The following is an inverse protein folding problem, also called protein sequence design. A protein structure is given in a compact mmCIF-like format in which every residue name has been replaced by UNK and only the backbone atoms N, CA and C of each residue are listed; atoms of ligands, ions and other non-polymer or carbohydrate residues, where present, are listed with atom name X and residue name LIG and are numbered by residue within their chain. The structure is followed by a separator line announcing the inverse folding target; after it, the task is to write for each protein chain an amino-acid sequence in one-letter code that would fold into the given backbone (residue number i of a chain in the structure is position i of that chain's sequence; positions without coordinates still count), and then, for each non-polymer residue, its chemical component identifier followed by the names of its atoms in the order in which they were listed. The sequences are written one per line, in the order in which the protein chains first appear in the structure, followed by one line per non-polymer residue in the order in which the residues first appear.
data_IF_115755618176
#
_entry.id   IF_115755618176
#
_cell.length_a   1.000
_cell.length_b   1.000
_cell.length_c   1.000
_cell.angle_alpha   90.00
_cell.angle_beta   90.00
_cell.angle_gamma   90.00
#
_symmetry.space_group_name_H-M   'P 1'
#
loop_
_entity.id
_entity.type
_entity.pdbx_description
1 polymer ?
#
# COMPACT_ATOMS: atom_id res chain seq x y z
N UNK A 1 -15.63 28.95 6.00
CA UNK A 1 -15.28 28.06 5.96
C UNK A 1 -15.27 27.53 4.50
N UNK A 2 -14.20 26.43 3.90
CA UNK A 2 -13.90 26.36 2.50
C UNK A 2 -14.67 25.20 2.24
N UNK A 3 -14.21 24.36 1.28
CA UNK A 3 -14.72 23.09 0.97
C UNK A 3 -13.47 22.11 0.69
N UNK A 4 -13.36 20.96 0.53
CA UNK A 4 -12.62 19.62 1.74
C UNK A 4 -11.45 19.84 0.40
N UNK A 5 -11.79 19.84 -0.72
CA UNK A 5 -10.50 20.08 -1.86
C UNK A 5 -9.87 21.29 -1.91
N UNK A 6 -10.69 22.12 -1.24
CA UNK A 6 -9.58 23.61 -1.23
C UNK A 6 -8.97 23.21 -0.50
N UNK A 7 -9.45 22.64 0.80
CA UNK A 7 -8.54 22.64 2.03
C UNK A 7 -7.29 21.71 1.91
N UNK A 8 -7.39 20.78 0.91
CA UNK A 8 -6.91 19.53 0.80
C UNK A 8 -5.69 20.33 -0.15
N UNK A 9 -6.00 21.03 -0.93
CA UNK A 9 -5.05 21.78 -1.93
C UNK A 9 -3.93 22.67 -1.48
N UNK A 10 -4.94 23.80 -0.51
CA UNK A 10 -3.71 24.54 0.28
C UNK A 10 -2.92 23.98 1.75
N UNK A 11 -3.31 22.81 1.82
CA UNK A 11 -2.30 21.86 2.56
C UNK A 11 -1.33 21.31 1.91
N UNK A 12 -1.64 20.41 0.61
CA UNK A 12 -0.65 19.94 -0.17
C UNK A 12 0.35 20.85 -0.87
N UNK A 13 -0.02 22.31 -1.41
CA UNK A 13 0.74 23.33 -1.72
C UNK A 13 1.74 23.55 -0.29
N UNK A 14 1.99 23.38 0.38
CA UNK A 14 2.91 24.07 1.41
C UNK A 14 3.54 23.00 2.24
N UNK A 15 3.59 21.52 1.50
CA UNK A 15 3.87 19.96 1.52
C UNK A 15 5.32 19.87 1.29
N UNK A 16 6.42 19.86 2.07
CA UNK A 16 7.78 19.55 1.55
C UNK A 16 7.58 18.07 0.90
N UNK A 17 8.05 17.87 -0.43
CA UNK A 17 8.17 16.47 -0.38
C UNK A 17 9.55 16.13 -0.43
N UNK A 18 9.58 13.93 -0.16
CA UNK A 18 10.65 14.11 0.81
C UNK A 18 11.46 13.37 -0.43
N UNK A 19 12.89 13.79 -0.51
CA UNK A 19 14.05 13.32 -1.30
C UNK A 19 15.07 12.61 -0.38
N UNK A 20 15.22 12.92 0.66
CA UNK A 20 16.21 11.70 1.56
C UNK A 20 15.91 10.37 1.64
N UNK A 21 16.83 9.71 1.00
CA UNK A 21 16.82 8.16 1.03
C UNK A 21 17.49 7.60 2.53
N UNK A 22 17.47 6.31 2.68
CA UNK A 22 17.77 5.09 2.99
C UNK A 22 17.89 3.80 2.59
N UNK A 23 19.20 3.29 2.68
CA UNK A 23 18.80 1.91 2.78
C UNK A 23 18.52 1.33 3.78
N UNK A 24 17.49 -0.21 3.15
CA UNK A 24 16.87 -1.24 3.88
C UNK A 24 17.38 -2.28 3.53
N UNK A 25 17.13 -3.55 4.50
CA UNK A 25 16.88 -5.06 4.03
C UNK A 25 15.60 -4.96 3.00
N UNK A 26 15.87 -6.52 2.27
CA UNK A 26 14.81 -6.58 1.27
C UNK A 26 13.50 -6.75 2.03
N UNK A 27 13.35 -7.46 3.00
CA UNK A 27 12.09 -7.38 3.93
C UNK A 27 11.59 -6.02 4.81
N UNK A 28 12.31 -5.58 5.00
CA UNK A 28 12.40 -4.19 5.72
C UNK A 28 11.80 -2.86 4.80
N UNK A 29 11.80 -3.43 3.69
CA UNK A 29 11.25 -2.29 2.30
C UNK A 29 9.87 -2.54 2.41
N UNK A 30 9.29 -3.51 2.88
CA UNK A 30 7.90 -3.43 2.51
C UNK A 30 7.44 -1.89 3.10
N UNK A 31 6.21 -2.20 2.05
CA UNK A 31 5.48 -0.75 2.25
C UNK A 31 5.76 0.61 2.08
N UNK A 32 7.43 0.01 2.36
CA UNK A 32 8.42 1.70 1.70
C UNK A 32 8.16 2.12 0.84
N UNK A 33 8.37 3.80 0.54
CA UNK A 33 8.76 3.97 -1.30
C UNK A 33 10.02 4.04 -1.38
N UNK A 34 10.39 3.60 -2.71
CA UNK A 34 11.56 3.47 -3.58
C UNK A 34 11.87 4.34 -3.73
N UNK A 35 13.41 4.52 -3.38
CA UNK A 35 13.55 5.56 -4.00
C UNK A 35 14.08 6.26 -5.09
N UNK A 36 14.68 5.13 -5.88
CA UNK A 36 15.38 4.56 -6.90
C UNK A 36 14.65 3.82 -8.09
N UNK A 37 15.03 3.86 -9.21
CA UNK A 37 13.96 2.68 -10.49
C UNK A 37 15.16 1.46 -10.25
N UNK A 38 14.76 0.26 -10.10
CA UNK A 38 15.42 -0.85 -10.28
C UNK A 38 14.74 -1.59 -11.87
N UNK A 39 16.50 -1.78 -12.35
CA UNK A 39 16.30 -2.72 -13.57
C UNK A 39 16.66 -3.92 -13.38
N UNK A 40 16.27 -5.06 -14.01
CA UNK A 40 16.30 -6.35 -14.03
C UNK A 40 18.07 -6.36 -14.78
N UNK A 41 19.09 -6.81 -13.68
CA UNK A 41 20.32 -6.89 -14.39
C UNK A 41 20.56 -8.35 -14.38
N UNK A 42 20.32 -9.23 -14.34
CA UNK A 42 20.10 -10.97 -15.01
C UNK A 42 18.62 -11.36 -15.39
N UNK A 43 18.52 -11.95 -16.62
CA UNK A 43 17.31 -12.65 -17.40
C UNK A 43 17.07 -13.55 -16.56
N UNK A 44 15.34 -13.92 -16.38
CA UNK A 44 15.19 -14.78 -16.01
C UNK A 44 14.22 -15.36 -16.80
N UNK A 45 14.18 -16.95 -16.68
CA UNK A 45 15.71 -17.42 -16.46
C UNK A 45 16.78 -16.72 -16.89
N UNK A 46 17.85 -17.34 -16.12
CA UNK A 46 18.98 -16.98 -16.88
C UNK A 46 19.83 -17.68 -17.76
N UNK A 47 18.94 -19.32 -17.76
CA UNK A 47 19.46 -20.05 -18.98
C UNK A 47 18.21 -20.72 -19.32
N UNK A 48 18.25 -21.69 -20.25
CA UNK A 48 17.02 -22.04 -20.97
C UNK A 48 16.80 -23.36 -19.62
N UNK A 49 15.27 -24.17 -19.36
CA UNK A 49 15.03 -25.04 -18.51
C UNK A 49 13.84 -25.60 -19.06
N UNK A 50 13.77 -26.91 -18.31
CA UNK A 50 12.63 -27.82 -18.51
C UNK A 50 11.70 -26.99 -17.92
N UNK A 51 10.51 -26.89 -18.61
CA UNK A 51 8.93 -26.81 -18.06
C UNK A 51 7.97 -27.87 -17.82
N UNK A 52 8.59 -28.98 -17.60
CA UNK A 52 7.67 -30.50 -17.48
C UNK A 52 9.16 -31.13 -17.32
N UNK A 53 8.73 -32.36 -16.22
CA UNK A 53 9.66 -33.57 -15.92
C UNK A 53 9.26 -34.54 -17.55
N UNK A 54 10.16 -34.92 -17.95
CA UNK A 54 10.26 -35.65 -19.38
C UNK A 54 12.05 -35.86 -19.80
N UNK A 55 11.64 -35.40 -21.34
CA UNK A 55 12.62 -35.97 -22.00
C UNK A 55 13.16 -34.62 -22.84
N UNK A 56 14.37 -33.94 -22.84
CA UNK A 56 14.63 -32.80 -23.23
C UNK A 56 15.26 -33.63 -24.80
N UNK A 57 14.77 -32.76 -25.94
CA UNK A 57 15.22 -33.43 -27.42
C UNK A 57 15.53 -32.62 -28.02
N UNK A 58 15.55 -32.73 -29.83
CA UNK A 58 15.50 -32.00 -30.92
C UNK A 58 14.58 -32.25 -31.62
N UNK A 59 13.35 -31.05 -31.70
CA UNK A 59 12.00 -31.48 -31.58
C UNK A 59 11.75 -32.12 -32.89
N UNK A 60 12.67 -31.94 -34.13
CA UNK A 60 12.66 -32.16 -35.56
C UNK A 60 13.05 -34.08 -35.24
N UNK A 61 13.34 -34.85 -34.28
CA UNK A 61 13.59 -36.35 -34.27
C UNK A 61 12.70 -36.44 -33.56
N UNK A 62 11.08 -36.14 -33.33
CA UNK A 62 9.90 -36.98 -32.88
C UNK A 62 8.74 -36.52 -34.13
N UNK A 63 9.27 -35.77 -35.28
CA UNK A 63 8.32 -35.73 -35.93
C UNK A 63 7.91 -36.93 -36.62
N UNK A 64 6.09 -36.85 -36.66
CA UNK A 64 5.67 -37.90 -36.98
C UNK A 64 5.67 -39.34 -36.12
N UNK A 65 6.03 -38.98 -34.75
CA UNK A 65 5.90 -40.27 -33.54
C UNK A 65 4.28 -40.35 -33.28
N UNK A 66 3.57 -41.02 -33.49
CA UNK A 66 2.47 -41.61 -32.56
C UNK A 66 2.71 -43.28 -31.91
N UNK A 67 1.21 -43.67 -30.92
CA UNK A 67 1.30 -44.73 -30.64
C UNK A 67 1.79 -45.65 -31.54
N UNK A 68 1.21 -45.56 -32.45
CA UNK A 68 1.83 -46.83 -33.24
C UNK A 68 3.09 -47.27 -34.25
N UNK A 69 3.73 -45.41 -34.45
CA UNK A 69 4.80 -45.55 -35.04
C UNK A 69 5.53 -44.68 -33.50
N UNK A 70 6.32 -45.11 -32.83
CA UNK A 70 7.11 -43.72 -31.70
C UNK A 70 8.12 -43.61 -32.58
N UNK A 71 8.62 -43.04 -32.14
CA UNK A 71 9.99 -42.26 -32.02
C UNK A 71 10.89 -42.88 -31.40
N UNK A 72 12.33 -43.55 -31.46
CA UNK A 72 12.63 -44.36 -30.07
C UNK A 72 14.40 -43.51 -30.58
N UNK A 73 14.95 -42.50 -29.44
CA UNK A 73 15.76 -41.93 -29.26
C UNK A 73 16.72 -42.54 -27.80
N UNK A 74 18.19 -42.82 -28.06
CA UNK A 74 18.84 -43.28 -26.95
C UNK A 74 19.19 -42.35 -26.09
N UNK A 75 18.68 -42.50 -24.64
CA UNK A 75 19.13 -41.42 -23.64
C UNK A 75 20.31 -41.63 -23.33
N UNK A 76 21.28 -40.34 -23.11
CA UNK A 76 22.29 -39.88 -23.29
C UNK A 76 22.86 -39.36 -21.54
N UNK A 77 21.99 -38.88 -20.78
CA UNK A 77 22.39 -38.98 -19.72
C UNK A 77 20.76 -38.09 -18.98
N UNK A 78 21.03 -38.04 -17.37
CA UNK A 78 20.26 -37.00 -16.43
C UNK A 78 20.23 -35.83 -16.23
N UNK A 79 19.45 -34.96 -16.30
CA UNK A 79 19.29 -33.79 -15.37
C UNK A 79 18.85 -33.53 -14.57
N UNK A 80 18.79 -32.90 -13.48
CA UNK A 80 17.77 -32.34 -12.33
C UNK A 80 18.09 -31.44 -12.29
N UNK A 81 17.31 -30.53 -11.87
CA UNK A 81 17.20 -29.20 -11.32
C UNK A 81 18.59 -29.02 -10.02
N UNK A 82 19.21 -28.03 -10.03
CA UNK A 82 20.79 -27.50 -9.71
C UNK A 82 21.64 -28.28 -10.45
N UNK A 83 21.58 -28.94 -10.95
CA UNK A 83 22.87 -29.34 -11.67
C UNK A 83 23.46 -28.71 -12.61
N UNK A 84 24.91 -28.95 -12.45
CA UNK A 84 25.57 -28.06 -13.71
C UNK A 84 25.81 -28.42 -14.90
N UNK A 85 26.25 -27.87 -16.10
CA UNK A 85 25.91 -28.17 -17.09
C UNK A 85 26.82 -29.45 -17.64
N UNK A 86 26.12 -29.54 -18.34
CA UNK A 86 26.34 -31.65 -18.98
C UNK A 86 26.77 -31.02 -20.29
N UNK A 87 27.48 -32.07 -20.64
CA UNK A 87 28.47 -32.02 -21.80
C UNK A 87 28.25 -33.11 -22.63
N UNK A 88 27.27 -33.39 -23.72
CA UNK A 88 26.55 -34.43 -24.42
C UNK A 88 27.85 -34.43 -25.97
N UNK A 89 28.55 -35.34 -26.09
CA UNK A 89 29.24 -35.48 -27.49
C UNK A 89 28.46 -36.36 -28.31
N UNK A 90 27.39 -36.65 -28.40
CA UNK A 90 26.10 -37.01 -29.10
C UNK A 90 25.00 -36.12 -29.01
N UNK A 91 24.89 -35.63 -29.94
CA UNK A 91 23.09 -34.85 -30.53
C UNK A 91 22.24 -35.11 -31.75
N UNK A 92 22.31 -36.20 -31.92
CA UNK A 92 21.56 -37.01 -33.23
C UNK A 92 21.10 -37.89 -32.78
N UNK A 93 19.82 -37.87 -32.53
CA UNK A 93 18.92 -39.07 -32.21
C UNK A 93 18.84 -39.61 -30.89
N UNK A 94 19.17 -39.02 -29.74
CA UNK A 94 19.12 -38.79 -28.49
C UNK A 94 18.06 -37.98 -27.21
N UNK A 95 17.96 -38.12 -26.34
CA UNK A 95 17.01 -37.80 -25.32
C UNK A 95 17.92 -37.20 -23.97
N UNK A 96 17.84 -36.20 -23.58
CA UNK A 96 18.23 -36.22 -21.89
C UNK A 96 17.26 -36.31 -21.46
N UNK A 97 17.20 -37.20 -19.99
CA UNK A 97 16.00 -37.25 -19.28
C UNK A 97 16.29 -36.15 -18.25
N UNK A 98 14.63 -35.44 -17.87
CA UNK A 98 15.11 -33.79 -17.91
C UNK A 98 13.97 -34.05 -16.42
N UNK A 99 13.82 -33.28 -15.35
CA UNK A 99 13.18 -32.86 -14.34
C UNK A 99 12.92 -31.06 -14.58
N UNK A 100 11.48 -30.86 -14.13
CA UNK A 100 11.52 -29.39 -14.07
C UNK A 100 12.30 -28.71 -13.23
N UNK A 101 12.28 -27.36 -14.02
CA UNK A 101 13.38 -26.17 -13.87
C UNK A 101 14.50 -26.62 -14.03
N UNK A 102 15.00 -28.06 -14.60
CA UNK A 102 16.45 -28.11 -14.92
C UNK A 102 17.21 -27.43 -16.31
N UNK A 103 18.26 -27.53 -16.35
CA UNK A 103 19.35 -26.49 -17.49
C UNK A 103 18.75 -27.42 -18.67
N UNK A 104 18.29 -26.84 -20.13
CA UNK A 104 18.20 -27.84 -21.00
C UNK A 104 20.02 -27.59 -22.06
N UNK A 105 20.40 -28.01 -22.67
CA UNK A 105 21.60 -27.51 -23.15
C UNK A 105 21.05 -27.62 -24.51
N UNK A 106 21.91 -26.70 -25.59
CA UNK A 106 21.82 -25.64 -26.61
C UNK A 106 21.48 -26.92 -27.31
N UNK A 107 21.91 -28.11 -27.68
CA UNK A 107 21.40 -28.66 -28.66
C UNK A 107 20.08 -29.30 -28.61
N UNK A 108 19.75 -28.90 -27.70
CA UNK A 108 18.04 -29.59 -27.33
C UNK A 108 17.14 -28.37 -27.38
N UNK A 109 15.76 -28.57 -28.07
CA UNK A 109 14.98 -27.31 -28.11
C UNK A 109 13.22 -27.60 -28.08
N UNK A 110 13.30 -29.13 -27.43
CA UNK A 110 11.79 -29.23 -26.69
C UNK A 110 12.13 -29.90 -25.25
N UNK A 111 11.19 -30.23 -24.65
CA UNK A 111 10.35 -31.28 -23.77
C UNK A 111 9.66 -32.40 -24.09
N UNK A 112 9.98 -33.32 -23.97
CA UNK A 112 8.54 -34.19 -24.16
C UNK A 112 8.14 -34.63 -22.72
N UNK A 113 7.01 -34.24 -22.27
CA UNK A 113 6.24 -34.76 -21.40
C UNK A 113 6.48 -36.45 -21.00
N UNK A 114 7.18 -36.78 -19.72
CA UNK A 114 7.28 -38.33 -19.61
C UNK A 114 5.90 -38.97 -19.72
N UNK A 115 4.93 -38.76 -20.01
CA UNK A 115 3.49 -39.07 -20.03
C UNK A 115 3.47 -39.44 -21.38
N UNK A 116 4.21 -38.77 -22.15
CA UNK A 116 3.96 -39.61 -23.92
C UNK A 116 5.42 -40.42 -24.40
N UNK A 117 5.30 -40.75 -23.37
CA UNK A 117 6.36 -41.72 -23.35
C UNK A 117 6.66 -43.27 -22.90
N UNK A 118 7.91 -44.42 -22.99
CA UNK A 118 7.58 -45.16 -22.58
C UNK A 118 8.47 -45.61 -20.79
N UNK A 119 8.81 -44.04 -20.24
CA UNK A 119 9.37 -44.39 -19.34
C UNK A 119 11.32 -44.92 -19.37
N UNK A 120 11.79 -44.89 -21.01
CA UNK A 120 13.08 -45.84 -21.62
C UNK A 120 14.19 -44.70 -20.37
N UNK A 121 14.80 -45.72 -20.42
CA UNK A 121 16.11 -45.16 -19.51
C UNK A 121 17.12 -45.62 -19.88
N UNK A 122 17.49 -46.32 -21.24
CA UNK A 122 18.24 -46.42 -22.35
C UNK A 122 18.21 -45.96 -23.42
N UNK A 123 16.75 -45.94 -23.73
CA UNK A 123 16.11 -45.80 -25.03
C UNK A 123 15.02 -45.45 -24.64
N UNK A 124 14.40 -44.25 -24.95
CA UNK A 124 12.78 -44.07 -24.70
C UNK A 124 11.95 -43.91 -26.15
N UNK A 125 10.68 -44.57 -25.95
CA UNK A 125 9.75 -44.27 -26.94
C UNK A 125 8.99 -43.47 -26.85
N UNK A 126 8.80 -42.34 -27.99
CA UNK A 126 7.85 -40.96 -27.94
C UNK A 126 6.69 -41.35 -29.11
N UNK A 127 5.68 -40.82 -28.26
CA UNK A 127 4.40 -41.36 -28.78
C UNK A 127 3.78 -40.21 -29.16
N UNK A 128 4.41 -38.89 -28.90
CA UNK A 128 3.99 -37.98 -30.15
C UNK A 128 4.62 -36.95 -30.04
N UNK A 129 4.65 -36.44 -30.97
CA UNK A 129 5.62 -35.27 -31.55
C UNK A 129 5.53 -33.77 -31.02
N UNK A 130 6.60 -33.17 -30.37
CA UNK A 130 6.43 -32.14 -29.82
C UNK A 130 7.49 -31.20 -31.20
N UNK A 131 7.05 -29.31 -30.89
CA UNK A 131 7.70 -28.53 -31.48
C UNK A 131 8.67 -27.86 -31.21
N UNK A 132 9.85 -27.28 -31.63
CA UNK A 132 10.77 -26.42 -31.40
C UNK A 132 10.11 -25.71 -29.94
N UNK A 133 10.76 -25.51 -28.95
CA UNK A 133 10.46 -24.13 -27.78
C UNK A 133 9.13 -24.78 -26.85
N UNK A 134 8.70 -26.02 -27.31
CA UNK A 134 7.47 -26.65 -26.62
C UNK A 134 8.25 -26.81 -25.26
N UNK A 135 7.70 -26.82 -24.10
CA UNK A 135 7.84 -26.99 -22.65
C UNK A 135 9.27 -26.48 -22.52
N UNK A 136 9.36 -25.67 -22.97
CA UNK A 136 10.95 -24.65 -22.66
C UNK A 136 11.05 -23.88 -22.78
N UNK A 137 11.46 -23.02 -21.36
CA UNK A 137 11.36 -21.40 -20.87
C UNK A 137 12.82 -21.16 -21.57
N UNK A 138 12.84 -20.22 -22.23
CA UNK A 138 13.35 -19.38 -22.48
C UNK A 138 14.13 -18.26 -21.46
N UNK A 139 15.32 -18.21 -22.23
CA UNK A 139 15.93 -16.92 -21.36
C UNK A 139 15.60 -16.04 -21.34
N UNK A 140 15.44 -15.03 -19.76
CA UNK A 140 14.22 -13.90 -20.22
C UNK A 140 13.00 -14.08 -20.16
N UNK A 141 12.21 -14.96 -20.45
CA UNK A 141 10.98 -15.23 -20.20
C UNK A 141 9.91 -14.66 -19.20
N UNK A 142 10.51 -14.45 -18.57
CA UNK A 142 9.44 -14.13 -16.98
C UNK A 142 10.11 -12.83 -17.00
N UNK A 143 11.64 -12.39 -16.95
CA UNK A 143 12.12 -11.33 -16.76
C UNK A 143 13.23 -10.81 -17.63
N UNK A 144 13.07 -9.53 -18.83
CA UNK A 144 14.26 -9.55 -19.62
C UNK A 144 15.31 -8.60 -18.92
N UNK A 145 16.51 -9.46 -19.55
CA UNK A 145 17.62 -8.33 -18.82
C UNK A 145 16.86 -7.06 -19.33
N UNK A 146 17.45 -5.97 -18.77
CA UNK A 146 17.05 -4.26 -18.74
C UNK A 146 15.50 -3.83 -18.05
N UNK A 147 15.02 -5.22 -18.05
CA UNK A 147 13.48 -4.40 -17.93
C UNK A 147 13.56 -4.17 -16.61
N UNK A 148 12.21 -2.87 -15.98
CA UNK A 148 11.99 -2.48 -15.51
C UNK A 148 11.41 -3.36 -14.01
N UNK A 149 11.82 -3.36 -13.30
CA UNK A 149 11.00 -4.34 -11.65
C UNK A 149 10.78 -3.46 -10.77
N UNK A 150 11.03 -2.16 -10.73
CA UNK A 150 10.66 -0.90 -9.20
C UNK A 150 10.85 0.22 -9.85
N UNK A 151 9.80 1.21 -10.05
CA UNK A 151 9.55 2.50 -10.23
C UNK A 151 9.98 3.71 -9.44
N UNK A 152 10.72 4.32 -9.17
CA UNK A 152 11.20 5.75 -7.96
C UNK A 152 9.69 6.08 -7.54
N UNK A 153 9.68 6.55 -6.42
CA UNK A 153 8.48 7.17 -5.70
C UNK A 153 6.84 5.68 -5.70
N UNK A 154 7.43 4.47 -5.87
CA UNK A 154 6.79 3.36 -6.11
C UNK A 154 6.59 2.82 -4.57
N UNK A 155 5.31 2.19 -4.15
CA UNK A 155 5.29 1.56 -3.06
C UNK A 155 5.37 0.24 -3.04
N UNK A 156 6.60 -0.35 -2.34
CA UNK A 156 6.94 -1.62 -2.79
C UNK A 156 6.17 -2.64 -1.58
N UNK A 157 5.43 -3.53 -2.58
CA UNK A 157 4.52 -4.65 -2.09
C UNK A 157 5.32 -5.94 -1.87
N UNK A 158 4.69 -7.37 -1.85
CA UNK A 158 5.51 -8.50 -1.57
C UNK A 158 5.89 -9.37 -2.31
N UNK A 159 5.23 -8.62 -3.92
CA UNK A 159 5.33 -8.83 -5.28
C UNK A 159 6.40 -8.70 -5.74
N UNK A 160 6.96 -7.62 -5.57
CA UNK A 160 8.53 -6.76 -5.83
C UNK A 160 9.47 -7.31 -4.98
N UNK A 161 8.77 -7.66 -3.49
CA UNK A 161 10.12 -8.08 -3.06
C UNK A 161 10.30 -9.46 -3.56
N UNK A 162 9.56 -10.19 -4.14
CA UNK A 162 10.10 -11.55 -5.02
C UNK A 162 10.64 -11.10 -6.17
N UNK A 163 10.39 -10.06 -6.89
CA UNK A 163 10.98 -10.08 -8.03
C UNK A 163 12.07 -9.52 -7.93
N UNK A 164 12.70 -8.37 -6.80
CA UNK A 164 13.85 -8.19 -6.13
C UNK A 164 14.91 -9.35 -5.67
N UNK A 165 14.14 -10.28 -4.94
CA UNK A 165 14.87 -11.34 -4.56
C UNK A 165 15.55 -12.48 -5.68
N UNK A 166 14.49 -12.51 -6.66
CA UNK A 166 15.00 -13.18 -8.06
C UNK A 166 15.64 -12.44 -8.67
N UNK A 167 16.35 -11.62 -8.64
CA UNK A 167 17.25 -10.35 -8.89
C UNK A 167 19.06 -10.84 -8.13
N UNK A 168 18.84 -11.33 -6.84
CA UNK A 168 19.98 -11.54 -5.75
C UNK A 168 19.80 -9.97 -5.38
N UNK A 169 18.87 -9.48 -5.08
CA UNK A 169 18.93 -7.71 -4.36
C UNK A 169 18.71 -8.60 -2.82
N UNK A 170 19.34 -7.93 -1.97
CA UNK A 170 18.98 -7.69 -0.37
C UNK A 170 18.57 -6.80 0.39
N UNK A 171 19.47 -5.22 -0.44
CA UNK A 171 18.96 -4.41 -0.02
C UNK A 171 18.52 -3.29 -0.76
N UNK A 172 17.56 -2.50 -0.18
CA UNK A 172 16.82 -1.60 -1.50
C UNK A 172 17.27 -0.06 -0.94
N UNK A 173 17.20 0.75 -1.71
CA UNK A 173 17.17 2.71 -0.94
C UNK A 173 15.83 2.50 -1.32
N UNK A 174 15.13 3.23 -0.02
CA UNK A 174 13.48 3.47 0.03
C UNK A 174 13.91 5.11 0.42
N UNK A 175 12.65 5.56 0.14
CA UNK A 175 12.63 7.48 0.88
C UNK A 175 12.68 7.35 2.26
N UNK A 176 13.13 8.19 2.99
CA UNK A 176 12.82 8.38 4.29
C UNK A 176 11.61 8.51 5.05
N UNK A 177 11.42 8.21 6.58
CA UNK A 177 9.56 7.65 6.57
C UNK A 177 9.32 9.37 6.78
N UNK A 178 8.14 9.65 6.85
CA UNK A 178 7.42 10.94 7.47
C UNK A 178 7.16 10.78 8.71
N UNK A 179 8.32 11.90 9.15
CA UNK A 179 8.23 12.35 10.88
C UNK A 179 7.01 12.93 11.14
N UNK A 180 5.79 12.56 11.70
CA UNK A 180 4.73 12.34 12.41
C UNK A 180 4.76 12.98 14.43
N UNK A 181 4.66 14.24 14.36
CA UNK A 181 4.10 14.62 15.70
C UNK A 181 2.39 14.30 15.79
N UNK A 182 2.21 14.10 17.38
CA UNK A 182 0.70 14.17 17.69
C UNK A 182 0.62 14.63 19.05
N UNK A 183 0.11 15.58 19.31
CA UNK A 183 -0.29 16.70 20.71
C UNK A 183 -1.88 16.43 20.57
N UNK A 184 -2.57 15.64 21.50
CA UNK A 184 -4.07 15.62 22.09
C UNK A 184 -3.59 17.50 23.24
N UNK A 185 -4.76 17.83 23.43
CA UNK A 185 -5.12 18.69 23.89
C UNK A 185 -6.92 18.81 24.69
N UNK A 186 -6.24 18.97 25.90
CA UNK A 186 -7.59 18.55 26.81
C UNK A 186 -7.69 18.89 28.20
N UNK A 187 -8.28 19.57 29.02
CA UNK A 187 -7.92 19.54 30.79
C UNK A 187 -8.44 18.16 31.16
N UNK A 188 -9.78 17.46 30.46
CA UNK A 188 -10.23 16.24 30.71
C UNK A 188 -9.47 15.40 30.42
N UNK A 189 -8.28 15.45 29.43
CA UNK A 189 -7.61 13.69 29.10
C UNK A 189 -6.86 13.55 30.54
N UNK A 190 -7.18 12.54 30.64
CA UNK A 190 -5.68 11.79 31.47
C UNK A 190 -4.90 10.37 30.68
N UNK A 191 -3.80 10.08 31.24
CA UNK A 191 -3.05 9.04 30.88
C UNK A 191 -3.77 7.59 31.23
N UNK A 192 -3.56 6.38 30.66
CA UNK A 192 -3.97 5.23 30.37
C UNK A 192 -3.80 4.32 31.69
N UNK A 193 -2.59 4.93 32.46
CA UNK A 193 -2.25 4.29 33.81
C UNK A 193 -2.78 5.43 34.97
N UNK A 194 -3.57 6.47 34.44
CA UNK A 194 -4.37 6.95 35.71
C UNK A 194 -6.02 6.94 35.80
N UNK A 195 -6.18 6.37 37.49
CA UNK A 195 -7.37 6.03 37.46
C UNK A 195 -8.54 7.19 36.95
N UNK A 196 -9.73 6.76 36.04
CA UNK A 196 -10.81 7.73 35.87
C UNK A 196 -11.27 8.05 37.08
N UNK A 197 -11.52 9.58 37.39
CA UNK A 197 -12.35 10.39 37.96
C UNK A 197 -13.54 10.89 37.34
N UNK A 198 -14.87 11.68 38.30
CA UNK A 198 -16.03 12.69 37.88
C UNK A 198 -15.24 13.33 36.77
N UNK A 199 -15.52 13.55 35.20
CA UNK A 199 -15.11 14.38 34.59
C UNK A 199 -13.85 14.46 33.80
N UNK A 200 -12.88 13.43 34.24
CA UNK A 200 -11.86 13.05 33.57
C UNK A 200 -12.02 11.83 32.09
N UNK A 201 -11.73 11.54 31.17
CA UNK A 201 -11.54 10.56 30.18
C UNK A 201 -10.38 9.88 29.87
N UNK A 202 -9.84 8.75 29.70
CA UNK A 202 -9.00 8.42 28.64
C UNK A 202 -8.73 9.69 27.31
N UNK A 203 -7.43 9.55 27.02
CA UNK A 203 -7.03 10.10 26.04
C UNK A 203 -6.87 9.07 24.38
N UNK A 204 -7.80 8.54 24.24
CA UNK A 204 -7.79 7.52 23.23
C UNK A 204 -8.00 8.07 22.13
N UNK A 205 -8.01 9.46 21.37
CA UNK A 205 -7.78 9.86 20.48
C UNK A 205 -5.99 9.66 19.88
N UNK A 206 -5.50 9.98 20.95
CA UNK A 206 -3.45 10.28 20.81
C UNK A 206 -3.55 8.79 20.40
N UNK A 207 -3.84 7.81 21.24
CA UNK A 207 -3.25 6.50 20.15
C UNK A 207 -3.99 5.74 19.28
N UNK A 208 -5.16 6.13 18.57
CA UNK A 208 -5.79 5.88 17.93
C UNK A 208 -5.47 6.96 16.52
N UNK A 209 -4.72 7.84 16.86
CA UNK A 209 -4.28 8.19 15.51
C UNK A 209 -2.70 8.16 15.12
N UNK A 210 -1.71 7.54 16.50
CA UNK A 210 -1.00 7.19 16.45
C UNK A 210 -0.98 6.15 15.63
N UNK A 211 -1.73 4.76 16.25
CA UNK A 211 -1.99 3.54 15.19
C UNK A 211 -2.20 3.96 13.88
N UNK A 212 -2.93 4.72 13.65
CA UNK A 212 -3.24 5.19 11.86
C UNK A 212 -1.94 5.06 11.37
N UNK A 213 -1.43 6.55 12.04
CA UNK A 213 -0.17 6.57 11.34
C UNK A 213 1.09 5.56 11.63
N UNK A 214 1.19 5.06 12.03
CA UNK A 214 2.34 3.89 12.54
C UNK A 214 1.72 2.58 11.44
N UNK A 215 0.32 2.57 11.06
CA UNK A 215 -0.30 1.15 10.23
C UNK A 215 0.13 1.99 8.63
N UNK A 216 0.39 3.53 8.40
CA UNK A 216 1.08 3.61 6.99
C UNK A 216 2.43 3.87 6.77
N UNK A 217 3.05 3.29 7.80
CA UNK A 217 4.60 2.80 7.48
C UNK A 217 5.59 4.05 8.02
N UNK A 218 4.99 5.54 8.51
CA UNK A 218 5.40 6.52 8.94
C UNK A 218 5.82 6.30 10.30
N UNK A 219 6.23 7.19 11.00
CA UNK A 219 7.22 7.54 12.18
C UNK A 219 6.27 8.15 13.34
N UNK A 220 6.09 8.09 14.08
CA UNK A 220 5.92 8.50 15.05
C UNK A 220 6.94 8.78 16.27
N UNK A 221 7.26 10.44 15.77
CA UNK A 221 8.14 10.86 17.07
C UNK A 221 8.06 11.40 17.79
N UNK A 222 6.91 12.05 18.19
CA UNK A 222 6.20 12.82 19.30
C UNK A 222 4.79 12.04 19.38
N UNK A 223 4.86 12.04 20.53
CA UNK A 223 3.03 11.27 20.98
C UNK A 223 3.12 11.98 22.45
N UNK A 224 1.79 13.09 22.53
CA UNK A 224 1.96 13.56 24.00
C UNK A 224 1.10 14.28 24.49
N UNK A 225 0.24 14.96 25.05
CA UNK A 225 -1.38 15.62 25.44
C UNK A 225 -0.58 16.97 26.25
N UNK A 226 -0.97 18.17 26.22
CA UNK A 226 -1.33 19.29 26.96
C UNK A 226 -2.46 19.78 27.37
N UNK A 227 -2.50 20.98 28.16
CA UNK A 227 -3.74 21.61 28.99
C UNK A 227 -3.96 22.57 27.77
N UNK A 228 -5.70 22.88 28.06
CA UNK A 228 -5.90 23.71 26.83
C UNK A 228 -4.95 25.36 26.66
N UNK A 229 -3.87 25.60 27.49
CA UNK A 229 -3.41 26.73 27.86
C UNK A 229 -2.40 27.58 26.77
N UNK A 230 -3.26 28.14 26.38
CA UNK A 230 -2.62 29.26 25.00
C UNK A 230 -1.20 28.97 24.79
N UNK A 231 -0.21 29.61 26.41
CA UNK A 231 0.89 29.64 26.45
C UNK A 231 1.54 28.52 26.43
N UNK A 232 0.97 27.42 27.12
CA UNK A 232 2.12 26.00 27.22
C UNK A 232 1.86 25.51 25.75
N UNK A 233 0.56 25.34 25.24
CA UNK A 233 0.36 24.99 23.81
C UNK A 233 1.39 25.61 23.25
N UNK A 234 1.40 26.78 22.75
CA UNK A 234 2.58 27.80 22.39
C UNK A 234 4.29 27.25 22.49
N UNK A 235 4.03 27.07 23.72
CA UNK A 235 5.35 26.73 24.15
C UNK A 235 5.76 24.92 23.47
N UNK A 236 5.03 24.06 23.79
CA UNK A 236 5.03 23.22 23.34
C UNK A 236 4.78 22.94 21.99
N UNK A 237 4.36 23.86 21.18
CA UNK A 237 4.40 23.35 19.08
C UNK A 237 6.06 24.10 19.23
N UNK A 238 6.59 25.20 19.44
CA UNK A 238 7.99 25.80 19.57
C UNK A 238 8.69 24.47 19.94
N UNK A 239 8.76 23.95 21.06
CA UNK A 239 9.43 22.52 21.25
C UNK A 239 9.57 21.42 20.34
N UNK A 240 8.92 20.73 19.70
CA UNK A 240 8.66 19.68 18.83
C UNK A 240 7.92 19.41 17.21
N UNK A 241 7.82 21.02 17.03
CA UNK A 241 7.43 21.52 15.49
C UNK A 241 8.99 21.28 15.08
N UNK A 242 9.74 21.72 14.95
CA UNK A 242 11.32 21.60 14.54
C UNK A 242 11.83 20.52 14.12
N UNK A 243 11.22 19.25 14.82
CA UNK A 243 11.81 17.89 14.23
C UNK A 243 10.74 17.19 13.49
N UNK A 244 9.69 17.85 13.25
CA UNK A 244 8.30 16.82 12.39
C UNK A 244 8.50 17.53 10.95
N UNK A 245 8.12 16.82 10.03
CA UNK A 245 7.30 17.16 8.75
C UNK A 245 5.91 17.58 8.69
N UNK A 246 5.31 16.43 9.90
CA UNK A 246 3.70 16.63 10.21
C UNK A 246 3.64 16.84 11.99
N UNK A 247 2.87 16.90 11.83
CA UNK A 247 2.14 17.39 13.47
C UNK A 247 0.13 17.12 13.28
N UNK A 248 0.29 16.71 13.94
CA UNK A 248 -1.66 15.99 14.06
C UNK A 248 -1.82 16.68 15.44
N UNK A 249 -2.36 17.79 15.53
CA UNK A 249 -3.26 18.39 17.10
C UNK A 249 -4.54 18.08 16.97
N UNK A 250 -5.09 17.42 18.31
CA UNK A 250 -6.36 16.44 18.51
C UNK A 250 -7.05 17.12 19.50
N UNK A 251 -8.19 17.75 19.69
CA UNK A 251 -8.74 19.04 20.09
C UNK A 251 -8.70 20.69 20.39
N UNK A 252 -8.86 21.31 20.81
CA UNK A 252 -8.86 23.00 21.14
C UNK A 252 -9.12 23.33 19.69
N UNK A 253 -9.47 22.92 18.74
CA UNK A 253 -9.73 23.76 17.19
C UNK A 253 -11.12 24.09 16.70
N UNK A 254 -12.04 24.41 17.41
CA UNK A 254 -13.36 24.95 17.42
C UNK A 254 -13.83 25.77 17.24
N UNK A 255 -14.61 26.56 18.34
CA UNK A 255 -15.20 28.39 18.81
C UNK A 255 -15.34 28.18 20.32
N UNK A 256 -15.47 26.98 20.95
CA UNK A 256 -15.21 27.32 22.56
C UNK A 256 -14.09 28.16 23.13
N UNK A 257 -14.77 28.85 24.25
CA UNK A 257 -13.64 29.14 25.23
C UNK A 257 -12.80 28.75 25.31
N UNK A 258 -12.43 27.33 25.20
CA UNK A 258 -11.19 26.86 25.51
C UNK A 258 -10.34 26.21 24.53
N UNK A 259 -10.86 27.08 22.86
CA UNK A 259 -10.53 26.49 21.96
C UNK A 259 -9.07 27.10 21.75
N UNK A 260 -8.56 27.14 22.10
CA UNK A 260 -6.87 27.90 22.04
C UNK A 260 -6.08 27.73 21.40
N UNK A 261 -5.99 26.23 19.84
CA UNK A 261 -5.26 25.93 19.77
C UNK A 261 -4.66 27.40 18.27
N UNK A 262 -5.94 27.70 17.81
CA UNK A 262 -5.57 29.22 16.60
C UNK A 262 -4.89 30.00 17.16
N UNK A 263 -4.95 30.54 18.74
CA UNK A 263 -4.16 31.66 19.18
C UNK A 263 -3.06 31.16 19.99
N UNK A 264 -2.76 29.65 20.07
CA UNK A 264 -1.07 29.49 20.51
C UNK A 264 -0.28 29.76 18.69
N UNK A 265 -0.76 29.17 17.62
CA UNK A 265 -0.14 28.96 16.76
C UNK A 265 -0.31 30.34 15.88
N UNK A 266 -1.16 31.07 16.06
CA UNK A 266 -0.77 32.57 15.86
C UNK A 266 0.29 33.21 16.54
N UNK A 267 0.37 32.87 18.43
CA UNK A 267 1.42 33.69 19.14
C UNK A 267 2.87 32.94 18.61
N UNK A 268 2.97 31.76 18.28
CA UNK A 268 4.31 31.62 17.54
C UNK A 268 4.73 31.78 16.29
N UNK A 269 3.85 32.66 15.29
CA UNK A 269 3.69 33.49 14.23
C UNK A 269 3.90 32.03 13.52
N UNK A 270 3.13 30.60 13.68
CA UNK A 270 2.49 30.30 12.73
C UNK A 270 1.66 30.78 11.41
N UNK A 271 1.30 30.60 10.20
CA UNK A 271 0.60 30.60 9.33
C UNK A 271 -1.02 29.87 9.16
N UNK A 272 -1.77 30.68 9.63
CA UNK A 272 -3.44 29.81 9.27
C UNK A 272 -3.17 29.42 7.91
N UNK A 273 -3.75 28.62 7.16
CA UNK A 273 -3.99 27.76 5.83
C UNK A 273 -5.65 27.77 5.42
N UNK A 274 -5.87 27.26 6.41
CA UNK A 274 -7.44 27.16 6.35
C UNK A 274 -7.99 27.16 7.78
N UNK A 275 -9.41 27.52 8.14
CA UNK A 275 -10.08 26.68 9.49
C UNK A 275 -11.65 27.10 9.22
N UNK A 276 -12.20 25.99 9.14
CA UNK A 276 -13.69 25.11 9.36
C UNK A 276 -13.18 24.94 7.62
N UNK A 277 -14.08 23.71 7.61
CA UNK A 277 -14.55 23.03 6.26
C UNK A 277 -15.59 22.52 6.26
N UNK A 278 -16.55 22.54 5.03
CA UNK A 278 -18.12 22.52 4.93
C UNK A 278 -18.15 21.37 4.38
N UNK A 279 -17.93 20.47 5.78
CA UNK A 279 -18.33 19.09 6.16
C UNK A 279 -18.85 18.39 7.49
N UNK A 280 -19.52 17.53 7.70
CA UNK A 280 -20.00 16.59 8.34
C UNK A 280 -19.86 15.40 8.97
N UNK A 281 -19.17 14.80 9.78
CA UNK A 281 -18.12 15.22 11.05
C UNK A 281 -17.41 16.12 10.70
N UNK A 282 -17.10 16.67 11.72
CA UNK A 282 -15.16 17.14 11.81
C UNK A 282 -15.21 18.74 10.78
N UNK A 283 -16.36 19.39 10.83
CA UNK A 283 -16.48 21.26 10.57
C UNK A 283 -15.10 21.39 11.21
N UNK A 284 -15.11 21.43 12.77
CA UNK A 284 -13.39 21.98 13.00
C UNK A 284 -12.36 21.76 12.51
N UNK A 285 -11.79 22.02 11.63
CA UNK A 285 -10.69 21.47 11.62
C UNK A 285 -9.84 22.41 10.85
N UNK A 286 -8.04 22.52 10.89
CA UNK A 286 -7.44 23.61 10.46
C UNK A 286 -6.19 23.10 10.36
N UNK A 287 -6.00 23.67 9.39
CA UNK A 287 -4.58 23.74 8.62
C UNK A 287 -3.58 24.65 8.57
N UNK A 288 -2.35 24.44 8.94
CA UNK A 288 -1.64 25.56 9.43
C UNK A 288 -0.10 24.86 9.17
N UNK A 289 0.75 26.07 8.93
CA UNK A 289 2.66 25.81 9.02
C UNK A 289 2.85 26.63 10.26
N UNK A 290 3.72 26.21 10.68
CA UNK A 290 4.99 26.34 11.74
C UNK A 290 6.32 26.78 10.50
N UNK A 291 6.97 27.23 11.17
CA UNK A 291 8.61 27.17 9.98
C UNK A 291 8.30 25.92 9.25
N UNK A 292 9.00 24.62 9.08
CA UNK A 292 9.17 23.77 7.68
C UNK A 292 7.86 22.65 8.28
N UNK A 293 7.02 22.64 9.66
CA UNK A 293 6.04 21.74 9.67
C UNK A 293 4.75 22.14 9.07
N UNK A 294 4.02 21.35 8.64
CA UNK A 294 2.49 21.65 8.57
C UNK A 294 1.93 21.02 9.67
N UNK A 295 0.81 21.90 9.91
CA UNK A 295 0.19 21.30 11.42
C UNK A 295 -1.57 20.89 11.15
N UNK A 296 -1.86 19.90 11.23
CA UNK A 296 -3.21 19.71 10.85
C UNK A 296 -3.87 19.11 12.08
N UNK A 297 -4.79 19.88 12.84
CA UNK A 297 -5.51 20.18 13.77
C UNK A 297 -7.31 19.58 13.54
N UNK A 298 -7.47 18.35 14.34
CA UNK A 298 -8.48 18.19 13.93
C UNK A 298 -9.58 18.09 15.50
N UNK A 299 -10.71 17.49 15.23
CA UNK A 299 -11.64 17.53 15.98
C UNK A 299 -11.44 16.83 17.09
N UNK A 300 -11.77 17.54 18.51
CA UNK A 300 -11.59 16.72 20.14
C UNK A 300 -12.54 15.32 20.31
N UNK A 301 -13.58 14.98 18.62
CA UNK A 301 -14.86 14.03 18.60
C UNK A 301 -14.21 13.12 18.15
N UNK A 302 -14.01 11.59 18.76
CA UNK A 302 -13.10 10.60 18.21
C UNK A 302 -13.23 10.18 16.51
N UNK A 303 -14.64 9.80 16.36
CA UNK A 303 -14.81 9.77 15.14
C UNK A 303 -14.75 11.10 13.99
N UNK A 304 -15.32 12.06 14.60
CA UNK A 304 -14.63 13.54 13.77
C UNK A 304 -13.20 13.60 13.14
N UNK A 305 -12.14 13.32 14.56
CA UNK A 305 -11.17 13.63 13.99
C UNK A 305 -10.62 11.78 13.28
N UNK A 306 -10.78 10.74 13.45
CA UNK A 306 -10.56 9.95 12.55
C UNK A 306 -11.14 10.12 11.26
N UNK A 307 -12.36 10.93 10.68
CA UNK A 307 -12.81 11.45 9.50
C UNK A 307 -11.73 12.64 9.10
N UNK A 308 -11.69 13.32 9.45
CA UNK A 308 -10.39 14.39 9.43
C UNK A 308 -9.26 14.11 9.03
N UNK A 309 -8.85 13.30 9.58
CA UNK A 309 -7.45 12.43 9.42
C UNK A 309 -7.59 11.91 8.19
N UNK A 310 -8.53 10.62 8.13
CA UNK A 310 -8.62 9.86 7.35
C UNK A 310 -8.73 10.79 6.17
N UNK A 311 -9.58 11.52 5.48
CA UNK A 311 -9.88 12.56 4.37
C UNK A 311 -8.25 13.40 4.23
N UNK A 312 -7.64 13.92 5.26
CA UNK A 312 -6.15 14.96 4.63
C UNK A 312 -4.95 14.21 4.82
N UNK A 313 -4.78 12.97 5.54
CA UNK A 313 -3.44 12.28 5.75
C UNK A 313 -3.50 11.96 4.07
N UNK A 314 -3.91 11.00 3.41
CA UNK A 314 -3.69 10.42 2.57
C UNK A 314 -3.09 10.91 1.27
N UNK A 315 -3.85 12.33 1.49
CA UNK A 315 -3.34 13.14 0.13
C UNK A 315 -1.84 13.82 0.65
N UNK A 316 -1.76 14.33 2.18
CA UNK A 316 -0.42 14.36 2.43
C UNK A 316 0.51 13.84 2.01
N UNK A 317 0.32 12.37 2.34
CA UNK A 317 1.27 11.02 2.30
C UNK A 317 1.51 10.97 0.92
N UNK A 318 1.12 10.89 -0.20
CA UNK A 318 1.06 10.82 -1.59
C UNK A 318 1.66 12.24 -2.07
N UNK A 319 1.37 13.23 -1.36
CA UNK A 319 2.23 14.76 -1.59
C UNK A 319 3.77 14.46 -1.07
N UNK A 320 4.17 13.97 0.31
CA UNK A 320 5.53 14.10 0.45
C UNK A 320 6.47 13.41 0.17
N UNK A 321 5.50 12.06 -0.24
CA UNK A 321 6.33 11.21 -1.37
C UNK A 321 6.65 10.96 -2.66
N UNK A 322 5.27 12.11 -3.33
CA UNK A 322 5.37 12.28 -4.69
C UNK A 322 4.75 10.39 -5.11
N UNK A 323 3.72 9.81 -4.31
CA UNK A 323 3.40 8.57 -4.64
C UNK A 323 2.16 8.24 -4.85
N UNK A 324 1.61 8.44 -6.13
CA UNK A 324 0.13 8.70 -6.28
C UNK A 324 -0.69 7.44 -5.73
N UNK A 325 0.19 6.16 -5.51
CA UNK A 325 -0.67 4.99 -5.22
C UNK A 325 -1.85 4.99 -3.85
N UNK A 326 -0.58 6.14 -3.09
CA UNK A 326 -0.82 6.73 -1.51
C UNK A 326 -2.15 7.34 -1.61
N UNK A 327 -3.00 8.31 -2.96
CA UNK A 327 -4.30 8.98 -2.31
C UNK A 327 -5.14 8.05 -1.73
N UNK A 328 -6.06 8.86 -1.02
CA UNK A 328 -7.30 8.41 -0.29
C UNK A 328 -7.91 7.83 -1.77
N UNK A 329 -8.60 6.31 -1.47
CA UNK A 329 -9.16 4.70 -2.12
C UNK A 329 -10.29 5.48 -2.20
N UNK A 330 -11.48 5.64 -3.44
CA UNK A 330 -12.08 6.19 -3.77
C UNK A 330 -13.28 5.15 -4.84
N UNK A 331 -14.21 4.85 -4.54
CA UNK A 331 -15.36 3.63 -5.41
C UNK A 331 -16.26 4.74 -5.31
N UNK A 332 -16.87 4.80 -7.06
CA UNK A 332 -18.53 4.78 -6.97
C UNK A 332 -19.29 3.62 -6.86
N UNK A 333 -20.58 3.65 -5.95
CA UNK A 333 -21.01 2.43 -5.63
C UNK A 333 -22.93 2.59 -5.48
N UNK A 334 -23.54 1.44 -5.04
CA UNK A 334 -24.92 1.49 -5.36
C UNK A 334 -25.01 2.22 -3.96
N UNK A 335 -26.47 2.95 -3.45
CA UNK A 335 -26.64 3.31 -2.60
C UNK A 335 -28.19 2.25 -2.39
N UNK A 336 -28.17 1.35 -1.07
CA UNK A 336 -28.94 0.75 -0.80
C UNK A 336 -30.42 1.02 -0.21
N UNK A 337 -30.26 2.37 0.51
CA UNK A 337 -31.80 3.54 1.03
C UNK A 337 -31.63 4.23 0.82
N UNK A 338 -32.63 4.87 0.58
CA UNK A 338 -33.16 6.79 0.81
C UNK A 338 -31.72 7.52 1.86
N UNK A 339 -31.43 8.81 1.94
CA UNK A 339 -30.66 9.33 2.36
C UNK A 339 -31.19 10.84 2.42
N UNK A 340 -32.09 11.88 3.36
CA UNK A 340 -32.38 12.77 3.24
C UNK A 340 -31.68 13.80 3.47
N UNK A 341 -32.00 15.19 2.84
CA UNK A 341 -31.24 16.09 2.73
C UNK A 341 -30.29 16.67 3.45
N UNK A 342 -29.04 16.76 3.86
CA UNK A 342 -27.86 17.36 4.68
C UNK A 342 -27.79 18.91 4.19
N UNK A 343 -27.40 19.82 5.09
CA UNK A 343 -27.93 21.07 4.72
C UNK A 343 -26.20 21.09 4.56
N UNK A 344 -25.14 20.17 5.47
CA UNK A 344 -23.66 20.05 5.16
C UNK A 344 -23.18 19.19 4.22
N UNK A 345 -21.94 18.90 2.96
CA UNK A 345 -21.44 17.65 3.14
C UNK A 345 -21.36 16.90 4.14
N UNK A 346 -21.59 15.54 3.69
CA UNK A 346 -21.65 14.38 4.74
C UNK A 346 -20.81 12.99 4.74
N UNK A 347 -19.89 13.00 5.51
CA UNK A 347 -19.60 11.51 5.66
C UNK A 347 -20.62 10.65 6.69
N UNK A 348 -21.05 9.70 6.13
CA UNK A 348 -21.37 8.37 6.84
C UNK A 348 -20.40 7.16 7.23
N UNK A 349 -20.72 6.59 8.24
CA UNK A 349 -20.17 5.21 8.64
C UNK A 349 -20.78 3.97 7.71
N UNK A 350 -20.44 3.66 6.78
CA UNK A 350 -20.90 2.71 5.93
C UNK A 350 -19.78 1.22 5.50
N UNK A 351 -20.78 0.20 4.98
CA UNK A 351 -20.14 -1.10 4.83
C UNK A 351 -20.64 -0.89 3.40
N UNK A 352 -19.51 -1.14 2.57
CA UNK A 352 -19.62 -1.53 1.14
C UNK A 352 -19.72 -3.22 1.15
N UNK A 353 -20.77 -4.18 0.41
CA UNK A 353 -20.57 -5.28 -0.11
C UNK A 353 -20.66 -5.48 -1.41
N UNK A 354 -20.10 -6.03 -2.29
CA UNK A 354 -20.43 -6.26 -3.55
C UNK A 354 -21.29 -5.24 -4.58
N UNK A 355 -20.80 -3.87 -4.33
CA UNK A 355 -21.06 -2.46 -5.01
C UNK A 355 -21.90 -2.16 -4.36
N UNK A 356 -22.95 -2.26 -3.11
CA UNK A 356 -23.63 -1.79 -2.47
C UNK A 356 -22.96 -1.56 -0.90
N UNK A 357 -23.73 0.04 -0.82
CA UNK A 357 -23.01 0.13 0.44
C UNK A 357 -24.42 0.95 1.27
N UNK A 358 -23.89 0.17 2.65
CA UNK A 358 -25.65 0.63 3.88
C UNK A 358 -25.33 1.62 4.85
N UNK A 359 -25.50 2.23 5.62
CA UNK A 359 -25.75 2.93 7.31
C UNK A 359 -25.78 1.47 8.43
N UNK A 360 -24.44 1.45 8.87
CA UNK A 360 -24.17 0.27 9.51
C UNK A 360 -25.55 0.71 10.83
N UNK A 361 -25.33 1.84 11.00
CA UNK A 361 -26.00 2.81 12.19
C UNK A 361 -26.91 3.57 12.10
N UNK A 362 -27.90 3.91 12.94
CA UNK A 362 -28.88 4.59 12.74
C UNK A 362 -28.48 6.09 13.40
N UNK A 363 -27.50 6.05 14.69
CA UNK A 363 -26.83 7.03 15.38
C UNK A 363 -25.00 7.16 14.70
N UNK A 364 -24.39 8.51 13.92
CA UNK A 364 -23.77 9.40 13.59
C UNK A 364 -23.62 10.50 13.90
N UNK A 365 -22.98 10.26 15.56
CA UNK A 365 -22.99 11.10 17.02
C UNK A 365 -21.30 10.90 16.47
N UNK A 366 -20.86 12.21 16.32
CA UNK A 366 -19.03 12.19 16.32
C UNK A 366 -18.43 11.90 17.34
N UNK A 367 -19.03 11.87 18.42
CA UNK A 367 -18.43 11.10 19.93
C UNK A 367 -18.20 9.46 19.66
N UNK A 368 -19.46 9.01 19.18
CA UNK A 368 -19.09 7.51 18.96
C UNK A 368 -17.94 7.06 17.79
N UNK A 369 -17.43 6.00 18.53
CA UNK A 369 -16.20 5.27 17.63
C UNK A 369 -16.61 3.84 17.74
N UNK A 370 -16.86 3.32 18.17
CA UNK A 370 -17.71 1.92 18.51
C UNK A 370 -18.20 1.46 17.49
N UNK A 371 -19.17 2.11 16.86
CA UNK A 371 -20.09 1.97 15.37
C UNK A 371 -19.03 1.66 14.45
N UNK A 372 -17.92 2.40 14.01
CA UNK A 372 -17.21 2.00 13.21
C UNK A 372 -16.05 0.84 13.03
N UNK A 373 -16.78 -0.11 14.13
CA UNK A 373 -15.65 -1.62 13.93
C UNK A 373 -16.58 -2.69 12.93
N UNK A 374 -17.77 -2.13 12.50
CA UNK A 374 -18.40 -2.99 11.39
C UNK A 374 -18.52 -2.43 10.27
N UNK A 375 -17.85 -1.01 9.72
CA UNK A 375 -18.08 -0.67 8.58
C UNK A 375 -16.43 -0.38 7.73
N UNK A 376 -16.37 -0.54 6.76
CA UNK A 376 -15.36 -0.30 6.18
C UNK A 376 -15.22 0.39 4.96
N UNK A 377 -15.96 1.79 4.80
CA UNK A 377 -15.88 2.62 4.03
C UNK A 377 -16.58 4.53 5.22
N UNK A 378 -15.98 4.97 4.62
CA UNK A 378 -16.60 6.55 4.50
C UNK A 378 -17.54 6.71 3.30
N UNK A 379 -19.27 6.73 3.60
CA UNK A 379 -20.06 7.04 2.78
C UNK A 379 -20.20 8.71 2.36
N UNK A 380 -19.90 9.74 1.10
CA UNK A 380 -20.45 10.70 1.11
C UNK A 380 -21.38 11.10 0.58
N UNK A 381 -22.55 12.34 0.94
CA UNK A 381 -23.55 12.86 0.23
C UNK A 381 -23.16 14.06 0.50
N UNK A 382 -22.95 14.53 -0.85
CA UNK A 382 -23.55 16.31 -1.22
C UNK A 382 -24.04 17.14 0.02
N UNK A 383 -24.33 18.35 0.25
CA UNK A 383 -24.67 19.25 0.71
C UNK A 383 -26.07 20.12 -0.34
N UNK A 384 -27.42 19.55 0.71
CA UNK A 384 -28.81 19.95 0.14
C UNK A 384 -28.95 18.54 -0.88
N UNK A 385 -28.25 17.28 -1.49
CA UNK A 385 -28.62 16.35 -2.14
C UNK A 385 -29.68 15.52 -1.32
N UNK A 386 -30.84 15.03 -2.31
CA UNK A 386 -31.73 13.78 -1.57
C UNK A 386 -31.02 12.75 -2.18
N UNK A 387 -30.44 11.39 -1.79
CA UNK A 387 -30.07 10.14 -2.08
C UNK A 387 -30.42 9.18 -2.09
N UNK A 388 -31.85 9.27 -3.19
CA UNK A 388 -32.35 8.26 -3.13
C UNK A 388 -31.80 6.63 -3.34
N UNK A 389 -32.51 5.47 -2.93
CA UNK A 389 -32.39 4.08 -3.33
C UNK A 389 -31.85 4.06 -4.90
N UNK A 390 -31.12 3.06 -4.52
CA UNK A 390 -30.07 3.21 -6.27
C UNK A 390 -29.41 4.20 -6.56
N UNK A 391 -29.13 5.21 -5.66
CA UNK A 391 -28.21 6.60 -6.40
C UNK A 391 -26.72 5.81 -6.50
N UNK A 392 -25.91 6.42 -7.32
CA UNK A 392 -24.29 6.29 -7.24
C UNK A 392 -24.38 7.10 -6.31
N UNK A 393 -22.87 6.73 -5.40
CA UNK A 393 -22.66 7.66 -4.19
C UNK A 393 -20.98 7.18 -4.42
N UNK A 394 -20.82 7.95 -3.54
CA UNK A 394 -18.79 7.67 -3.21
C UNK A 394 -18.80 7.55 -2.30
N UNK A 395 -17.68 6.40 -1.73
CA UNK A 395 -17.33 5.85 -0.47
C UNK A 395 -15.86 5.94 -0.89
N UNK A 396 -15.40 5.85 0.23
CA UNK A 396 -13.97 6.60 0.81
C UNK A 396 -13.41 5.30 1.38
N UNK A 397 -13.34 4.26 0.80
CA UNK A 397 -11.88 2.95 2.14
C UNK A 397 -11.82 3.48 3.24
N UNK A 398 -11.44 2.57 4.39
CA UNK A 398 -10.70 2.83 5.03
C UNK A 398 -9.34 2.20 4.71
N UNK A 399 -8.47 3.17 4.73
CA UNK A 399 -6.80 2.67 4.75
C UNK A 399 -6.11 2.35 5.95
N UNK A 400 -5.83 1.48 6.09
CA UNK A 400 -4.70 1.52 7.02
C UNK A 400 -3.68 -0.09 6.89
#
# INVERSE_FOLDING_TARGET
MIELEEAREKMTQHMKSQCETEEVALLDSLGRISGETIFAETAIPHFPRAGMDGYAVRAVETRGATAESPSCLKVVGSLVAGDSMFYCNQTNNCAIKITTGAFIPTDFDAVVPQEWTDFGQDHVKIFRSVTAGQNYAEIGEDIAFQQKILAKHQQINSRMIGLLAMQGIDKVVVLKRMKVGILATGSELVSLEEPLSVGKIYNSNLYMLAAFVKASSNEVIHLDHCSDDPEELAKRLIEISPKLDVLITCGGVSVGEKDNLPLAIKRIGGTELFHFVNMKPGTPVMGSKFQETLILSVSGNPFAAMVNLHLFYWTLLATFFNCVELNLKERTVILAHELAPSRLRRFYRAKEIDGKVNLVTKSHLSSNLSNTLETNCLLEQPAGVLLKKGALVKVYYWQT
#
